data_IF_414243042674
#
_entry.id   IF_414243042674
#
_cell.length_a   1.000
_cell.length_b   1.000
_cell.length_c   1.000
_cell.angle_alpha   90.00
_cell.angle_beta   90.00
_cell.angle_gamma   90.00
#
_symmetry.space_group_name_H-M   'P 1'
#
loop_
_entity.id
_entity.type
_entity.pdbx_description
1 polymer ?
#
# COMPACT_ATOMS: atom_id res chain seq x y z
N UNK A 1 13.37 -32.37 7.56
CA UNK A 1 13.90 -30.72 7.63
C UNK A 1 15.13 -30.51 7.77
N UNK A 2 15.90 -29.64 7.06
CA UNK A 2 17.24 -29.82 7.08
C UNK A 2 17.36 -28.35 8.49
N UNK A 3 18.08 -28.69 9.16
CA UNK A 3 18.56 -27.29 9.90
C UNK A 3 18.29 -25.47 9.29
N UNK A 4 18.92 -25.47 8.02
CA UNK A 4 19.02 -24.65 7.21
C UNK A 4 17.54 -23.89 6.51
N UNK A 5 16.66 -25.27 6.52
CA UNK A 5 15.65 -24.77 6.14
C UNK A 5 14.72 -24.53 7.68
N UNK A 6 14.62 -25.32 8.34
CA UNK A 6 13.75 -24.41 9.51
C UNK A 6 14.83 -23.02 9.87
N UNK A 7 15.82 -22.56 9.71
CA UNK A 7 16.16 -21.11 9.77
C UNK A 7 15.71 -20.10 8.98
N UNK A 8 15.98 -20.40 7.44
CA UNK A 8 15.07 -19.36 6.61
C UNK A 8 13.56 -19.48 6.90
N UNK A 9 12.93 -20.47 7.05
CA UNK A 9 11.66 -20.41 7.51
C UNK A 9 11.09 -19.64 8.78
N UNK A 10 11.75 -19.93 9.97
CA UNK A 10 11.42 -19.00 11.34
C UNK A 10 11.99 -17.39 10.86
N UNK A 11 12.93 -16.85 10.07
CA UNK A 11 13.30 -16.10 9.56
C UNK A 11 12.32 -15.00 8.66
N UNK A 12 11.43 -15.68 7.64
CA UNK A 12 10.26 -15.19 6.62
C UNK A 12 8.91 -15.44 7.46
N UNK A 13 8.61 -16.21 8.41
CA UNK A 13 7.56 -15.66 9.15
C UNK A 13 7.70 -15.13 9.99
N UNK A 14 9.06 -14.29 10.47
CA UNK A 14 8.82 -13.34 11.50
C UNK A 14 8.50 -11.75 10.21
N UNK A 15 9.30 -12.21 9.18
CA UNK A 15 9.33 -11.40 8.45
C UNK A 15 7.47 -11.41 7.52
N UNK A 16 7.06 -12.05 7.28
CA UNK A 16 5.72 -12.15 6.77
C UNK A 16 4.60 -11.67 7.78
N UNK A 17 4.61 -12.03 8.80
CA UNK A 17 3.62 -11.47 9.63
C UNK A 17 4.20 -9.35 10.15
N UNK A 18 5.16 -9.15 9.91
CA UNK A 18 5.27 -7.57 9.59
C UNK A 18 4.66 -7.49 8.66
N UNK A 19 5.10 -7.83 7.37
CA UNK A 19 4.39 -7.34 6.25
C UNK A 19 3.98 -7.94 5.19
N UNK A 20 2.70 -8.00 4.87
CA UNK A 20 1.98 -7.99 3.81
C UNK A 20 2.01 -8.39 2.94
N UNK A 21 3.39 -8.44 2.17
CA UNK A 21 3.14 -8.16 1.06
C UNK A 21 3.82 -9.41 0.81
N UNK A 22 4.36 -9.95 1.88
CA UNK A 22 5.08 -11.38 1.57
C UNK A 22 3.77 -12.80 1.63
N UNK A 23 2.31 -12.68 2.21
CA UNK A 23 1.74 -13.34 2.22
C UNK A 23 1.14 -13.38 0.86
N UNK A 24 1.55 -12.08 0.48
CA UNK A 24 0.71 -11.82 -1.67
C UNK A 24 1.07 -12.38 -2.22
N UNK A 25 0.64 -13.15 -3.49
CA UNK A 25 1.06 -13.30 -4.83
C UNK A 25 1.63 -12.02 -5.38
N UNK A 26 3.02 -11.74 -5.35
CA UNK A 26 3.24 -10.85 -6.31
C UNK A 26 4.62 -11.53 -7.32
N UNK A 27 3.87 -10.84 -8.86
CA UNK A 27 4.63 -11.11 -9.76
C UNK A 27 6.19 -10.28 -10.69
N UNK A 28 6.99 -10.11 -9.39
CA UNK A 28 8.19 -9.40 -9.27
C UNK A 28 9.52 -10.11 -10.44
N UNK A 29 10.19 -9.42 -11.13
CA UNK A 29 11.34 -9.72 -11.41
C UNK A 29 12.18 -10.09 -10.57
N UNK A 30 13.02 -11.67 -10.91
CA UNK A 30 13.54 -12.27 -9.95
C UNK A 30 14.70 -11.26 -9.48
N UNK A 31 15.20 -10.26 -9.83
CA UNK A 31 16.44 -9.75 -9.41
C UNK A 31 15.31 -8.34 -8.82
N UNK A 32 14.21 -7.93 -8.45
CA UNK A 32 13.36 -7.19 -7.54
C UNK A 32 13.27 -7.67 -6.58
N UNK A 33 12.74 -8.98 -6.59
CA UNK A 33 12.39 -10.07 -5.52
C UNK A 33 14.05 -10.04 -4.25
N UNK A 34 15.02 -9.62 -4.28
CA UNK A 34 15.94 -9.72 -3.46
C UNK A 34 16.03 -8.32 -2.83
N UNK A 35 16.14 -7.40 -3.64
CA UNK A 35 15.77 -6.29 -3.31
C UNK A 35 14.68 -5.89 -2.29
N UNK A 36 13.51 -6.97 -2.23
CA UNK A 36 12.37 -6.80 -1.41
C UNK A 36 12.68 -7.43 0.02
N UNK A 37 13.69 -8.17 -0.33
CA UNK A 37 13.73 -8.58 0.78
C UNK A 37 15.02 -7.81 1.71
N UNK A 38 15.79 -7.86 1.03
CA UNK A 38 16.72 -7.12 1.68
C UNK A 38 16.24 -5.56 2.44
N UNK A 39 15.65 -5.25 1.91
CA UNK A 39 14.60 -4.04 2.34
C UNK A 39 14.00 -4.00 3.52
N UNK A 40 13.10 -5.14 3.53
CA UNK A 40 12.50 -6.05 4.66
C UNK A 40 13.11 -5.83 5.92
N UNK A 41 14.47 -6.33 5.40
CA UNK A 41 15.07 -6.79 6.43
C UNK A 41 15.91 -5.77 7.44
N UNK A 42 16.18 -4.47 6.61
CA UNK A 42 16.14 -3.50 6.49
C UNK A 42 15.63 -2.55 7.61
N UNK A 43 14.62 -3.27 7.03
CA UNK A 43 12.98 -1.99 7.61
C UNK A 43 12.92 -2.47 9.18
N UNK A 44 12.99 -3.63 9.59
CA UNK A 44 12.49 -4.76 10.57
C UNK A 44 13.93 -4.29 11.70
N UNK A 45 15.09 -4.62 10.95
CA UNK A 45 16.32 -3.80 11.66
C UNK A 45 15.90 -2.40 12.30
N UNK A 46 15.76 -1.56 11.55
CA UNK A 46 15.34 0.03 11.16
C UNK A 46 13.89 -0.17 12.77
N UNK A 47 13.40 -0.86 12.48
CA UNK A 47 11.60 -0.64 13.25
C UNK A 47 11.99 -1.22 14.71
N UNK A 48 13.07 -2.35 14.82
CA UNK A 48 13.65 -2.71 16.04
C UNK A 48 14.33 -1.34 17.14
N UNK A 49 14.94 -0.51 16.50
CA UNK A 49 16.04 0.38 16.81
C UNK A 49 15.46 1.38 17.04
N UNK A 50 14.06 2.09 16.46
CA UNK A 50 13.18 3.01 16.80
C UNK A 50 11.80 2.75 16.98
N UNK A 51 11.69 2.32 18.10
CA UNK A 51 10.13 1.92 18.22
C UNK A 51 9.01 3.17 18.45
N UNK A 52 9.51 4.06 18.59
CA UNK A 52 9.01 5.57 18.89
C UNK A 52 8.54 6.22 17.49
N UNK A 53 9.96 6.05 16.89
CA UNK A 53 9.44 6.77 15.71
C UNK A 53 8.57 5.52 14.22
N UNK A 54 8.64 4.39 14.66
CA UNK A 54 7.63 3.49 14.04
C UNK A 54 6.48 3.67 14.47
N UNK A 55 6.29 3.80 15.81
CA UNK A 55 4.68 3.96 16.03
C UNK A 55 4.41 5.23 15.59
N UNK A 56 5.13 6.25 15.57
CA UNK A 56 4.23 7.90 15.30
C UNK A 56 3.92 7.37 13.75
N UNK A 57 5.17 6.83 13.19
CA UNK A 57 4.77 6.78 11.40
C UNK A 57 3.63 5.44 11.29
N UNK A 58 3.24 4.70 12.17
CA UNK A 58 2.14 3.91 11.79
C UNK A 58 0.40 4.46 12.51
N UNK A 59 0.67 5.40 13.28
CA UNK A 59 -0.63 6.11 13.90
C UNK A 59 -0.41 7.10 12.77
N UNK A 60 0.48 7.54 12.18
CA UNK A 60 0.40 8.65 11.11
C UNK A 60 -0.55 7.86 9.84
N UNK A 61 0.14 7.06 9.47
CA UNK A 61 -0.47 6.08 8.53
C UNK A 61 -1.83 5.37 8.95
N UNK A 62 -2.25 5.08 9.82
CA UNK A 62 -3.32 4.84 9.71
C UNK A 62 -4.79 6.13 10.57
N UNK A 63 -3.88 6.95 10.62
CA UNK A 63 -4.49 8.43 10.39
C UNK A 63 -5.10 8.73 9.25
N UNK A 64 -3.72 8.69 8.10
CA UNK A 64 -4.04 9.27 6.78
C UNK A 64 -4.83 7.56 5.81
N UNK A 65 -4.74 6.69 6.17
CA UNK A 65 -5.78 5.86 5.95
C UNK A 65 -7.09 6.07 6.24
N UNK A 66 -7.46 6.04 7.52
CA UNK A 66 -8.43 7.02 7.90
C UNK A 66 -9.07 7.71 7.49
N UNK A 67 -8.26 8.99 6.80
CA UNK A 67 -8.73 9.97 6.85
C UNK A 67 -9.34 9.83 5.01
N UNK A 68 -8.04 9.34 4.40
CA UNK A 68 -8.67 8.68 2.53
C UNK A 68 -10.02 7.77 2.69
N UNK A 69 -9.88 7.02 3.79
CA UNK A 69 -11.11 5.69 3.74
C UNK A 69 -12.23 6.00 4.12
N UNK A 70 -12.20 7.08 5.14
CA UNK A 70 -13.22 7.94 6.26
C UNK A 70 -14.09 9.26 5.06
N UNK A 71 -13.19 9.34 4.17
CA UNK A 71 -14.08 10.03 3.24
C UNK A 71 -15.06 9.11 2.75
N UNK A 72 -16.03 9.36 2.51
CA UNK A 72 -17.47 8.48 2.18
C UNK A 72 -17.28 8.31 0.52
N UNK A 73 -16.74 6.96 0.43
CA UNK A 73 -16.39 6.86 -1.22
C UNK A 73 -17.81 6.87 -1.89
N UNK A 74 -18.29 7.91 -2.17
CA UNK A 74 -19.37 8.22 -3.48
C UNK A 74 -19.81 7.37 -4.35
N UNK A 75 -20.01 6.09 -3.46
CA UNK A 75 -20.99 5.14 -4.17
C UNK A 75 -22.25 5.71 -3.97
N UNK A 76 -22.34 7.19 -3.73
CA UNK A 76 -24.09 8.04 -3.70
C UNK A 76 -23.92 8.57 -5.37
N UNK A 77 -24.79 8.59 -5.75
CA UNK A 77 -25.02 9.62 -7.34
C UNK A 77 -24.03 10.89 -7.17
N UNK A 78 -22.98 11.22 -8.27
CA UNK A 78 -22.70 12.95 -8.24
C UNK A 78 -23.89 13.45 -7.94
N UNK A 79 -24.00 14.63 -7.17
CA UNK A 79 -25.10 15.69 -6.75
C UNK A 79 -25.01 15.90 -8.54
N UNK A 80 -26.95 16.21 -8.70
CA UNK A 80 -27.18 16.88 -10.21
C UNK A 80 -26.50 17.77 -10.52
N UNK A 81 -25.79 18.33 -9.98
CA UNK A 81 -24.84 19.57 -10.47
C UNK A 81 -23.49 19.09 -10.77
N UNK A 82 -23.14 18.09 -10.42
CA UNK A 82 -22.01 17.29 -10.70
C UNK A 82 -21.49 16.48 -11.77
N UNK A 83 -22.99 16.36 -11.87
CA UNK A 83 -23.11 15.44 -13.56
C UNK A 83 -23.44 16.15 -14.96
N UNK A 84 -24.49 17.26 -14.23
CA UNK A 84 -24.59 18.49 -15.10
C UNK A 84 -23.36 19.24 -15.81
N UNK A 85 -22.06 19.42 -14.82
CA UNK A 85 -20.88 20.42 -15.10
C UNK A 85 -20.20 19.28 -16.08
N UNK A 86 -19.81 18.05 -15.55
CA UNK A 86 -19.46 16.87 -16.64
C UNK A 86 -19.91 16.61 -17.76
N UNK A 87 -21.34 16.81 -17.78
CA UNK A 87 -21.30 16.67 -19.66
C UNK A 87 -21.76 17.92 -19.99
N UNK A 88 -21.66 18.93 -19.61
CA UNK A 88 -21.25 20.29 -20.14
C UNK A 88 -19.46 20.65 -20.41
N UNK A 89 -19.01 19.90 -19.77
CA UNK A 89 -17.20 19.69 -20.14
C UNK A 89 -17.44 18.45 -21.33
N UNK A 90 -17.81 17.75 -21.20
CA UNK A 90 -17.76 16.32 -22.30
C UNK A 90 -18.10 17.02 -23.66
N UNK A 91 -19.39 17.89 -23.62
CA UNK A 91 -19.87 18.20 -24.99
C UNK A 91 -18.27 19.50 -25.91
N UNK A 92 -18.63 20.50 -24.80
CA UNK A 92 -17.17 21.24 -25.20
C UNK A 92 -16.15 20.77 -25.79
N UNK A 93 -15.73 19.59 -25.10
CA UNK A 93 -13.98 18.98 -25.40
C UNK A 93 -14.58 17.91 -26.87
N UNK A 94 -16.21 17.52 -26.90
CA UNK A 94 -15.99 16.77 -27.97
C UNK A 94 -17.35 17.50 -29.42
N UNK A 95 -17.36 18.87 -29.22
CA UNK A 95 -17.60 19.71 -30.59
C UNK A 95 -17.22 20.89 -30.60
N UNK A 96 -16.39 21.26 -29.54
CA UNK A 96 -15.74 23.12 -29.74
C UNK A 96 -14.32 22.41 -29.74
N UNK A 97 -13.45 21.53 -29.45
CA UNK A 97 -12.00 21.17 -29.41
C UNK A 97 -11.20 20.72 -30.35
N UNK A 98 -12.07 21.45 -31.20
CA UNK A 98 -10.86 21.22 -32.79
C UNK A 98 -11.06 22.53 -33.32
#
# INVERSE_FOLDING_TARGET
LSRARRVAENAFGILANRFRFLHTTIDPEPGRLTSFVKASCVLHNYSRIAPVLFEASREDHQRKRAIYLGLRTSKGRSGAIALDMRERLRRYFNDEGT
#
